data_IF_639345485091
#
_entry.id   IF_639345485091
#
_cell.length_a   1.000
_cell.length_b   1.000
_cell.length_c   1.000
_cell.angle_alpha   90.00
_cell.angle_beta   90.00
_cell.angle_gamma   90.00
#
_symmetry.space_group_name_H-M   'P 1'
#
loop_
_entity.id
_entity.type
_entity.pdbx_description
1 polymer ?
#
# COMPACT_ATOMS: atom_id res chain seq x y z
N UNK A 1 1.95 10.73 15.27
CA UNK A 1 1.89 8.96 14.88
C UNK A 1 1.30 7.89 16.03
N UNK A 2 0.37 7.56 15.44
CA UNK A 2 0.20 6.28 16.38
C UNK A 2 0.97 4.78 15.92
N UNK A 3 2.09 4.61 15.79
CA UNK A 3 2.96 3.47 15.53
C UNK A 3 1.84 2.10 15.51
N UNK A 4 1.50 1.91 16.93
CA UNK A 4 1.12 0.26 16.95
C UNK A 4 0.33 0.37 15.48
N UNK A 5 -0.58 1.20 15.27
CA UNK A 5 -1.54 1.58 14.15
C UNK A 5 -1.07 0.58 12.69
N UNK A 6 -0.49 1.49 12.84
CA UNK A 6 0.50 1.83 11.27
C UNK A 6 0.75 0.26 11.05
N UNK A 7 1.82 0.10 11.92
CA UNK A 7 2.61 -1.39 11.93
C UNK A 7 1.37 -2.54 11.51
N UNK A 8 0.15 -2.48 12.04
CA UNK A 8 -1.17 -3.26 11.83
C UNK A 8 -1.66 -2.89 10.36
N UNK A 9 -1.82 -1.85 10.71
CA UNK A 9 -2.23 -1.81 9.04
C UNK A 9 -1.31 -1.89 7.51
N UNK A 10 -0.39 -1.76 7.94
CA UNK A 10 0.94 -2.15 7.07
C UNK A 10 0.29 -3.44 6.65
N UNK A 11 1.12 -4.43 8.08
CA UNK A 11 0.60 -6.07 7.58
C UNK A 11 -0.48 -6.45 6.52
N UNK A 12 -1.85 -5.04 6.96
CA UNK A 12 -3.07 -5.83 6.88
C UNK A 12 -3.00 -5.33 4.94
N UNK A 13 -2.39 -4.14 4.85
CA UNK A 13 -2.09 -3.67 3.49
C UNK A 13 -1.48 -4.85 2.60
N UNK A 14 -0.61 -5.37 2.84
CA UNK A 14 0.45 -6.21 2.36
C UNK A 14 -0.61 -7.51 1.77
N UNK A 15 -1.27 -8.15 2.94
CA UNK A 15 -2.22 -9.37 3.01
C UNK A 15 -3.19 -8.99 1.94
N UNK A 16 -3.62 -8.11 1.84
CA UNK A 16 -4.96 -7.68 1.05
C UNK A 16 -4.59 -7.64 -0.26
N UNK A 17 -3.66 -6.74 -0.51
CA UNK A 17 -2.77 -6.51 -1.86
C UNK A 17 -2.73 -7.89 -2.19
N UNK A 18 -1.86 -8.73 -1.28
CA UNK A 18 -1.21 -10.02 -2.02
C UNK A 18 -2.80 -10.79 -2.46
N UNK A 19 -3.49 -10.86 -1.21
CA UNK A 19 -4.69 -11.90 -1.61
C UNK A 19 -5.86 -10.97 -2.76
N UNK A 20 -5.65 -9.94 -3.17
CA UNK A 20 -6.52 -9.56 -4.50
C UNK A 20 -5.67 -9.98 -5.47
N UNK A 21 -4.29 -9.56 -5.58
CA UNK A 21 -3.53 -9.97 -6.88
C UNK A 21 -3.56 -11.76 -6.86
N UNK A 22 -3.37 -12.43 -6.00
CA UNK A 22 -3.81 -13.63 -6.27
C UNK A 22 -4.84 -14.10 -6.85
N UNK A 23 -6.10 -13.56 -6.77
CA UNK A 23 -7.35 -14.01 -6.83
C UNK A 23 -7.65 -13.70 -7.87
N UNK A 24 -7.28 -12.07 -8.48
CA UNK A 24 -7.80 -11.60 -9.81
C UNK A 24 -6.60 -11.69 -10.94
N UNK A 25 -5.75 -11.52 -10.30
CA UNK A 25 -4.40 -11.57 -11.46
C UNK A 25 -4.70 -12.80 -12.67
N UNK A 26 -5.27 -14.33 -12.41
CA UNK A 26 -5.66 -15.19 -13.11
C UNK A 26 -6.31 -14.99 -14.28
N UNK A 27 -8.12 -13.84 -13.61
CA UNK A 27 -8.62 -13.52 -14.19
C UNK A 27 -8.82 -12.68 -15.42
N UNK A 28 -7.84 -11.41 -14.88
CA UNK A 28 -7.51 -10.48 -15.81
C UNK A 28 -6.90 -10.45 -16.71
N UNK A 29 -6.43 -10.46 -18.09
CA UNK A 29 -5.09 -10.44 -18.51
C UNK A 29 -5.33 -9.02 -19.23
N UNK A 30 -3.77 -8.20 -19.24
CA UNK A 30 -3.21 -6.92 -19.28
C UNK A 30 -2.27 -7.45 -20.61
N UNK A 31 -2.36 -6.24 -21.42
CA UNK A 31 -1.24 -6.31 -22.33
C UNK A 31 -0.20 -5.41 -22.15
N UNK A 32 -0.08 -5.70 -21.14
CA UNK A 32 0.87 -4.69 -20.49
C UNK A 32 2.48 -4.90 -19.84
N UNK A 33 3.73 -4.88 -20.38
CA UNK A 33 4.92 -5.19 -20.30
C UNK A 33 5.23 -4.95 -18.99
N UNK A 34 5.32 -6.22 -18.21
CA UNK A 34 5.93 -6.58 -16.73
C UNK A 34 5.33 -5.85 -15.91
N UNK A 35 3.93 -5.44 -15.95
CA UNK A 35 3.14 -5.20 -14.77
C UNK A 35 1.68 -5.79 -15.01
N UNK A 36 1.70 -6.66 -13.96
CA UNK A 36 0.16 -6.97 -14.11
C UNK A 36 -0.85 -5.63 -13.37
N UNK A 37 -1.81 -5.21 -13.96
CA UNK A 37 -2.76 -4.18 -13.57
C UNK A 37 -3.52 -3.86 -12.26
N UNK A 38 -3.44 -5.37 -11.80
CA UNK A 38 -4.21 -5.97 -10.28
C UNK A 38 -3.53 -5.26 -9.55
N UNK A 39 -2.22 -5.64 -9.56
CA UNK A 39 -1.14 -5.18 -8.40
C UNK A 39 -1.12 -3.77 -7.50
N UNK A 40 -1.11 -2.83 -9.28
CA UNK A 40 -1.11 -0.94 -9.03
C UNK A 40 -2.66 -0.47 -7.92
N UNK A 41 -3.62 -1.37 -8.84
CA UNK A 41 -4.80 -1.17 -8.47
C UNK A 41 -5.21 -1.60 -7.37
N UNK A 42 -4.50 -2.78 -6.93
CA UNK A 42 -5.30 -3.51 -5.15
C UNK A 42 -4.07 -2.38 -4.09
N UNK A 43 -2.67 -2.30 -4.31
CA UNK A 43 -2.06 -1.09 -3.69
C UNK A 43 -2.87 -0.46 -3.60
N UNK A 44 -3.58 0.79 -4.56
CA UNK A 44 -4.13 2.26 -4.19
C UNK A 44 -5.14 1.59 -3.59
N UNK A 45 -5.88 1.44 -4.25
CA UNK A 45 -7.55 0.57 -3.27
C UNK A 45 -7.21 0.43 -1.89
N UNK A 46 -6.33 -0.98 -1.55
CA UNK A 46 -6.12 -0.99 -0.03
C UNK A 46 -5.55 -0.21 1.22
N UNK A 47 -4.67 0.60 0.03
CA UNK A 47 -4.00 1.52 0.99
C UNK A 47 -4.75 3.38 1.61
N UNK A 48 -5.63 3.56 -0.05
CA UNK A 48 -6.41 3.98 0.59
C UNK A 48 -7.40 4.17 1.23
N UNK A 49 -7.79 2.72 1.84
CA UNK A 49 -8.63 2.66 2.95
C UNK A 49 -8.21 2.36 3.87
N UNK A 50 -7.14 1.72 4.31
CA UNK A 50 -6.01 1.83 5.50
C UNK A 50 -5.87 3.08 6.31
N UNK A 51 -5.15 3.96 5.08
CA UNK A 51 -5.07 5.08 4.92
C UNK A 51 -5.71 6.11 5.67
N UNK A 52 -6.95 6.18 5.05
CA UNK A 52 -8.14 7.06 5.43
C UNK A 52 -8.40 6.68 6.95
N UNK A 53 -8.59 5.15 7.02
CA UNK A 53 -8.74 4.98 8.71
C UNK A 53 -7.54 5.21 9.54
N UNK A 54 -6.34 5.30 9.16
CA UNK A 54 -5.80 5.74 10.22
C UNK A 54 -5.51 7.40 9.94
N UNK A 55 -5.91 8.26 9.10
CA UNK A 55 -5.67 9.90 9.07
C UNK A 55 -6.36 10.20 9.92
N UNK A 56 -7.68 9.59 9.74
CA UNK A 56 -9.32 10.55 10.27
C UNK A 56 -8.91 10.68 11.73
N UNK A 57 -8.00 10.50 12.26
CA UNK A 57 -7.80 10.35 13.68
C UNK A 57 -7.01 10.83 14.37
N UNK A 58 -6.23 12.04 13.31
CA UNK A 58 -5.15 13.41 13.65
C UNK A 58 -5.68 14.33 13.15
N UNK A 59 -5.41 15.30 14.18
CA UNK A 59 -5.47 16.69 14.06
C UNK A 59 -4.72 17.75 13.60
N UNK A 60 -3.56 17.55 13.55
CA UNK A 60 -2.06 18.03 13.22
C UNK A 60 -1.36 17.49 12.80
N UNK A 61 -0.89 18.77 11.26
CA UNK A 61 -0.23 18.49 10.33
C UNK A 61 -0.26 16.87 9.41
N UNK A 62 -1.55 16.50 9.40
CA UNK A 62 -1.78 15.56 8.21
C UNK A 62 -1.14 15.05 7.47
N UNK A 63 -0.56 16.02 6.24
CA UNK A 63 0.26 15.73 5.35
C UNK A 63 1.62 14.94 5.93
N UNK A 64 2.38 15.84 6.50
CA UNK A 64 3.49 15.23 7.36
C UNK A 64 3.41 13.85 8.09
N UNK A 65 1.88 13.65 8.71
CA UNK A 65 1.62 12.19 9.52
C UNK A 65 1.44 11.03 8.38
N UNK A 66 1.05 11.89 7.02
CA UNK A 66 0.33 10.65 5.76
C UNK A 66 1.60 10.69 5.07
N UNK A 67 2.62 11.23 4.97
CA UNK A 67 3.98 10.65 4.81
C UNK A 67 4.99 10.26 5.63
N UNK A 68 5.00 9.89 6.67
CA UNK A 68 5.52 8.87 7.61
C UNK A 68 4.66 7.72 7.65
N UNK A 69 3.16 8.16 7.35
CA UNK A 69 2.39 6.92 7.63
C UNK A 69 2.67 5.96 6.41
N UNK A 70 2.83 6.31 5.13
CA UNK A 70 3.21 6.13 4.15
C UNK A 70 4.60 4.89 4.11
N UNK A 71 5.98 5.68 4.61
CA UNK A 71 7.00 5.21 5.03
C UNK A 71 7.38 3.84 5.66
N UNK A 72 5.98 4.40 7.21
CA UNK A 72 5.65 2.57 8.00
C UNK A 72 4.83 1.62 7.27
N UNK A 73 3.86 1.75 6.29
CA UNK A 73 3.62 0.97 5.33
C UNK A 73 4.52 0.15 4.31
N UNK A 74 5.46 0.88 3.45
CA UNK A 74 6.51 0.48 2.69
C UNK A 74 7.58 -0.36 3.87
N UNK A 75 7.89 -0.18 4.63
CA UNK A 75 8.48 -0.78 5.96
C UNK A 75 7.90 -2.24 6.04
N UNK A 76 6.71 -2.12 6.30
CA UNK A 76 5.74 -3.53 6.57
C UNK A 76 6.11 -4.57 5.58
N UNK A 77 5.42 -3.98 4.23
CA UNK A 77 5.58 -4.07 3.15
C UNK A 77 6.99 -5.36 2.72
N UNK A 78 7.84 -4.50 2.72
CA UNK A 78 8.89 -5.18 2.38
C UNK A 78 9.55 -6.28 3.55
N UNK A 79 9.02 -5.88 4.86
CA UNK A 79 9.12 -6.82 6.13
C UNK A 79 8.68 -8.03 5.67
N UNK A 80 7.25 -8.04 5.28
CA UNK A 80 6.35 -9.35 5.06
C UNK A 80 6.63 -9.77 3.65
N UNK A 81 7.40 -9.65 3.57
CA UNK A 81 7.83 -10.11 1.66
C UNK A 81 9.07 -10.87 1.90
N UNK A 82 9.92 -10.23 2.95
CA UNK A 82 11.70 -11.01 3.63
C UNK A 82 10.56 -12.16 4.75
N UNK A 83 9.80 -11.89 5.25
CA UNK A 83 9.53 -13.33 6.22
C UNK A 83 9.20 -14.06 5.49
N UNK A 84 8.18 -14.17 4.44
CA UNK A 84 7.29 -15.10 3.57
C UNK A 84 7.79 -15.67 2.42
N UNK A 85 8.31 -14.69 1.22
CA UNK A 85 8.83 -15.25 0.12
C UNK A 85 9.95 -15.72 0.84
N UNK A 86 11.22 -15.13 0.99
CA UNK A 86 12.82 -15.10 1.11
C UNK A 86 12.67 -16.44 2.44
N UNK A 87 12.33 -16.25 3.33
CA UNK A 87 12.31 -17.57 4.62
C UNK A 87 11.78 -18.97 3.80
N UNK A 88 10.14 -18.46 3.00
CA UNK A 88 9.89 -20.10 2.69
C UNK A 88 10.66 -20.36 1.22
N UNK A 89 11.23 -19.95 0.48
CA UNK A 89 12.34 -20.50 -0.28
C UNK A 89 11.07 -20.64 -1.82
N UNK A 90 9.81 -20.26 -1.57
CA UNK A 90 8.78 -20.45 -2.80
C UNK A 90 9.27 -19.19 -3.76
N UNK A 91 9.30 -19.58 -4.99
CA UNK A 91 9.40 -18.46 -5.96
C UNK A 91 7.71 -17.63 -5.87
N UNK A 92 8.02 -16.37 -5.84
CA UNK A 92 6.63 -15.72 -5.28
C UNK A 92 6.07 -15.32 -6.85
N UNK A 93 4.53 -16.13 -6.59
CA UNK A 93 3.75 -16.05 -7.80
C UNK A 93 3.05 -15.36 -8.13
N UNK A 94 3.61 -14.05 -7.30
CA UNK A 94 3.02 -13.00 -7.83
C UNK A 94 3.93 -11.88 -9.05
N UNK A 95 5.21 -12.21 -9.05
CA UNK A 95 6.56 -11.62 -9.18
C UNK A 95 7.52 -12.64 -10.44
N UNK A 96 7.10 -11.99 -11.30
CA UNK A 96 8.23 -12.22 -12.37
C UNK A 96 9.54 -11.65 -12.36
N UNK A 97 9.03 -10.06 -11.65
CA UNK A 97 9.93 -9.11 -11.58
C UNK A 97 9.91 -8.76 -10.16
N UNK A 98 10.21 -8.61 -9.39
CA UNK A 98 10.52 -8.01 -7.57
C UNK A 98 10.99 -6.70 -7.76
N UNK A 99 11.75 -6.39 -8.18
CA UNK A 99 11.87 -4.78 -8.37
C UNK A 99 11.46 -4.06 -8.74
N UNK A 100 10.23 -4.47 -10.17
CA UNK A 100 9.14 -3.83 -10.42
C UNK A 100 7.98 -3.38 -9.43
N UNK A 101 7.82 -4.60 -8.97
CA UNK A 101 6.66 -4.26 -7.44
C UNK A 101 6.89 -3.71 -6.27
N UNK A 102 8.05 -3.72 -5.94
CA UNK A 102 8.63 -2.86 -4.99
C UNK A 102 8.89 -1.44 -5.35
N UNK A 103 9.08 -0.97 -6.22
CA UNK A 103 9.45 0.46 -6.84
C UNK A 103 7.67 0.78 -7.24
N UNK A 104 6.61 0.03 -7.46
CA UNK A 104 5.00 0.32 -7.40
C UNK A 104 4.56 0.27 -6.20
N UNK A 105 5.21 -0.28 -5.54
CA UNK A 105 4.73 -0.02 -3.74
C UNK A 105 5.15 0.74 -2.96
N UNK A 106 6.41 1.32 -3.16
CA UNK A 106 7.26 2.73 -3.02
C UNK A 106 6.05 3.85 -3.40
N UNK A 107 5.77 3.97 -4.82
CA UNK A 107 5.61 4.81 -5.67
C UNK A 107 4.03 5.21 -5.58
N UNK A 108 2.93 4.36 -5.12
CA UNK A 108 1.83 4.57 -5.36
C UNK A 108 1.71 4.36 -3.33
N UNK A 109 2.13 3.76 -2.85
CA UNK A 109 1.77 4.27 -1.30
C UNK A 109 2.45 5.31 -0.84
N UNK A 110 3.01 5.97 -1.21
CA UNK A 110 4.20 7.33 -0.67
C UNK A 110 2.95 8.70 -1.36
N UNK A 111 2.38 8.09 -2.56
CA UNK A 111 1.52 8.97 -2.97
C UNK A 111 0.35 9.51 -2.43
N UNK A 112 -0.68 8.00 -2.29
CA UNK A 112 -1.37 7.76 -1.82
C UNK A 112 -1.71 8.53 -0.55
N UNK A 113 -0.93 8.26 0.67
CA UNK A 113 -0.71 8.21 1.70
C UNK A 113 -0.47 9.98 2.35
N UNK A 114 0.06 10.38 1.40
CA UNK A 114 0.92 11.77 1.32
C UNK A 114 -0.53 12.77 0.52
N UNK A 115 -1.47 12.26 -0.32
CA UNK A 115 -2.40 12.85 -0.65
C UNK A 115 -4.02 12.74 0.38
N UNK A 116 -3.98 11.54 1.13
CA UNK A 116 -4.64 11.78 2.00
C UNK A 116 -4.72 12.30 3.03
N UNK A 117 -3.29 12.87 3.23
CA UNK A 117 -3.07 13.67 4.53
C UNK A 117 -3.12 15.19 3.82
N UNK A 118 -2.77 15.44 2.26
CA UNK A 118 -3.51 16.69 2.04
C UNK A 118 -5.00 16.97 1.64
N UNK A 119 -5.66 15.94 1.79
CA UNK A 119 -7.14 15.91 1.69
C UNK A 119 -7.60 16.09 3.06
N UNK A 120 -7.23 15.51 3.89
CA UNK A 120 -7.84 15.70 5.16
C UNK A 120 -7.51 17.32 6.13
N UNK A 121 -6.36 17.70 5.30
CA UNK A 121 -6.15 19.01 6.29
C UNK A 121 -6.40 19.81 5.26
N UNK A 122 -7.25 19.84 3.82
CA UNK A 122 -8.40 20.95 3.36
C UNK A 122 -9.39 20.75 3.85
N UNK A 123 -9.94 21.70 4.84
CA UNK A 123 -11.42 21.85 5.09
C UNK A 123 -12.29 22.38 3.71
N UNK A 124 -12.78 21.35 3.97
CA UNK A 124 -13.80 21.25 2.39
C UNK A 124 -15.33 22.09 2.83
N UNK A 125 -15.20 23.37 2.52
CA UNK A 125 -16.20 24.50 2.51
C UNK A 125 -17.36 23.58 1.86
N UNK A 126 -18.32 22.87 2.50
CA UNK A 126 -19.63 22.21 1.98
C UNK A 126 -20.61 23.75 1.64
N UNK A 127 -20.62 24.28 0.79
CA UNK A 127 -21.42 25.31 0.16
C UNK A 127 -22.72 24.41 -0.06
#
# INVERSE_FOLDING_TARGET
>A
MKLKLGIIYGILIWFFVYLITVIFSPLITDNIPYINIVAPIAIITVTGFFGILYIRDINENEVIEGFKIGIIFILMDVICDFVFFVIRKKTNILIDDYPIHVISMIILTLITTTLLGYLAQMEIDLK
#
